data_IF_552994990926
#
_entry.id   IF_552994990926
#
_cell.length_a   1.000
_cell.length_b   1.000
_cell.length_c   1.000
_cell.angle_alpha   90.00
_cell.angle_beta   90.00
_cell.angle_gamma   90.00
#
_symmetry.space_group_name_H-M   'P 1'
#
loop_
_entity.id
_entity.type
_entity.pdbx_description
1 polymer ?
#
# COMPACT_ATOMS: atom_id res chain seq x y z
N UNK A 1 14.32 -28.99 -15.02
CA UNK A 1 12.51 -28.48 -16.09
C UNK A 1 11.62 -28.87 -15.01
N UNK A 2 10.33 -28.09 -14.87
CA UNK A 2 9.68 -28.23 -13.50
C UNK A 2 7.95 -28.78 -13.86
N UNK A 3 8.32 -29.55 -13.06
CA UNK A 3 6.86 -30.34 -12.95
C UNK A 3 5.86 -29.90 -12.71
N UNK A 4 4.77 -29.34 -13.30
CA UNK A 4 3.73 -28.82 -13.35
C UNK A 4 2.80 -29.66 -13.10
N UNK A 5 2.05 -30.43 -12.11
CA UNK A 5 1.44 -31.32 -11.81
C UNK A 5 0.00 -30.62 -12.77
N UNK A 6 -0.53 -31.38 -13.25
CA UNK A 6 -2.26 -31.20 -14.10
C UNK A 6 -2.79 -31.30 -12.95
N UNK A 7 -3.96 -30.58 -12.68
CA UNK A 7 -4.87 -30.75 -11.76
C UNK A 7 -5.97 -31.69 -12.57
N UNK A 8 -6.38 -33.07 -12.46
CA UNK A 8 -7.66 -33.47 -13.16
C UNK A 8 -8.46 -33.74 -12.43
N UNK A 9 -10.02 -33.05 -12.80
CA UNK A 9 -11.20 -32.61 -12.01
C UNK A 9 -11.72 -33.84 -11.88
N UNK A 10 -12.60 -34.06 -10.96
CA UNK A 10 -13.11 -35.66 -10.36
C UNK A 10 -14.60 -35.63 -11.03
N UNK A 11 -15.00 -34.83 -12.29
CA UNK A 11 -16.59 -35.22 -11.99
C UNK A 11 -16.57 -35.33 -13.64
N UNK A 12 -15.66 -36.21 -14.65
CA UNK A 12 -15.97 -36.43 -15.72
C UNK A 12 -16.37 -37.58 -15.69
N UNK A 13 -17.38 -38.29 -15.66
CA UNK A 13 -18.02 -39.41 -15.60
C UNK A 13 -18.69 -39.75 -16.93
N UNK A 14 -18.04 -40.30 -17.97
CA UNK A 14 -18.74 -40.12 -19.48
C UNK A 14 -19.77 -41.09 -19.50
N UNK A 15 -20.84 -40.31 -19.74
CA UNK A 15 -22.00 -40.97 -20.41
C UNK A 15 -22.46 -40.54 -21.85
N UNK A 16 -22.29 -41.91 -22.28
CA UNK A 16 -22.53 -41.64 -23.83
C UNK A 16 -24.57 -41.97 -23.70
N UNK A 17 -25.03 -41.08 -24.15
CA UNK A 17 -26.45 -40.73 -24.35
C UNK A 17 -27.22 -39.86 -25.57
N UNK A 18 -26.91 -40.28 -27.05
CA UNK A 18 -27.42 -39.73 -27.69
C UNK A 18 -28.71 -38.57 -27.62
N UNK A 19 -28.97 -37.46 -27.44
CA UNK A 19 -29.93 -36.62 -27.23
C UNK A 19 -29.61 -34.88 -27.30
N UNK A 20 -30.68 -35.14 -28.47
CA UNK A 20 -30.58 -33.38 -28.95
C UNK A 20 -30.60 -32.49 -27.81
N UNK A 21 -29.50 -31.74 -27.40
CA UNK A 21 -29.68 -30.45 -26.85
C UNK A 21 -28.85 -29.37 -26.79
N UNK A 22 -29.28 -28.62 -27.56
CA UNK A 22 -27.59 -27.33 -27.77
C UNK A 22 -27.23 -26.94 -26.47
N UNK A 23 -26.02 -27.96 -26.04
CA UNK A 23 -25.09 -27.58 -25.05
C UNK A 23 -24.18 -26.51 -25.63
N UNK A 24 -24.99 -25.42 -24.98
CA UNK A 24 -24.24 -23.86 -25.41
C UNK A 24 -23.39 -24.38 -24.15
N UNK A 25 -21.85 -24.01 -25.31
CA UNK A 25 -20.36 -24.27 -24.45
C UNK A 25 -21.09 -22.88 -23.01
N UNK A 26 -20.66 -23.63 -22.14
CA UNK A 26 -20.22 -23.04 -20.90
C UNK A 26 -18.90 -22.89 -20.98
N UNK A 27 -18.25 -21.72 -21.68
CA UNK A 27 -16.73 -21.39 -21.87
C UNK A 27 -16.38 -20.65 -20.14
N UNK A 28 -16.55 -20.85 -19.43
CA UNK A 28 -16.11 -20.59 -17.79
C UNK A 28 -14.58 -20.41 -17.80
N UNK A 29 -14.25 -20.49 -18.85
CA UNK A 29 -12.77 -19.92 -18.94
C UNK A 29 -12.32 -18.22 -17.95
N UNK A 30 -12.88 -18.68 -16.22
CA UNK A 30 -12.44 -17.38 -15.76
C UNK A 30 -10.82 -17.53 -16.01
N UNK A 31 -10.23 -16.62 -16.46
CA UNK A 31 -8.89 -16.31 -16.57
C UNK A 31 -8.26 -15.00 -15.89
N UNK A 32 -8.35 -15.02 -14.62
CA UNK A 32 -7.92 -13.75 -13.97
C UNK A 32 -6.53 -13.88 -13.80
N UNK A 33 -5.97 -13.31 -15.30
CA UNK A 33 -4.97 -13.02 -15.46
C UNK A 33 -4.03 -11.82 -14.80
N UNK A 34 -4.87 -11.30 -14.25
CA UNK A 34 -4.25 -9.87 -14.01
C UNK A 34 -5.35 -9.61 -12.88
N UNK A 35 -4.78 -9.32 -11.52
CA UNK A 35 -5.15 -8.28 -10.68
C UNK A 35 -4.41 -7.40 -10.83
N UNK A 36 -5.49 -6.00 -11.28
CA UNK A 36 -5.40 -4.64 -11.15
C UNK A 36 -5.01 -3.56 -9.70
N UNK A 37 -4.88 -4.46 -8.72
CA UNK A 37 -4.71 -3.90 -7.40
C UNK A 37 -3.43 -4.39 -6.64
N UNK A 38 -2.34 -5.55 -7.66
CA UNK A 38 -1.23 -5.68 -7.41
C UNK A 38 -0.30 -4.74 -7.10
N UNK A 39 -0.29 -3.40 -7.52
CA UNK A 39 0.81 -2.56 -6.92
C UNK A 39 0.09 -1.34 -5.93
N UNK A 40 0.71 -1.91 -5.01
CA UNK A 40 0.15 -1.31 -3.68
C UNK A 40 1.32 -0.49 -2.97
N UNK A 41 1.54 0.57 -3.45
CA UNK A 41 2.39 1.74 -2.81
C UNK A 41 1.88 1.70 -1.33
N UNK A 42 2.68 1.44 -0.34
CA UNK A 42 2.55 1.80 0.92
C UNK A 42 3.77 2.90 1.61
N UNK A 43 3.10 3.86 1.98
CA UNK A 43 3.51 4.74 2.23
C UNK A 43 3.77 5.20 3.87
N UNK A 44 4.87 4.93 4.10
CA UNK A 44 5.06 4.79 5.79
C UNK A 44 5.26 6.55 6.18
N UNK A 45 4.41 6.94 6.96
CA UNK A 45 5.05 8.36 7.83
C UNK A 45 5.31 7.98 9.87
N UNK A 46 6.64 8.51 9.55
CA UNK A 46 7.07 8.33 10.64
C UNK A 46 7.08 9.95 11.35
N UNK A 47 6.46 10.02 12.34
CA UNK A 47 6.59 11.18 13.42
C UNK A 47 7.38 11.23 14.20
N UNK A 48 8.93 12.15 14.10
CA UNK A 48 10.20 12.11 14.32
C UNK A 48 9.87 13.60 15.46
N UNK A 49 8.71 13.68 15.58
CA UNK A 49 8.65 15.11 16.69
C UNK A 49 8.35 14.75 18.06
N UNK A 50 8.68 14.01 18.73
CA UNK A 50 8.06 13.16 20.12
C UNK A 50 9.85 13.26 20.40
N UNK A 51 10.62 12.12 19.60
CA UNK A 51 12.14 11.84 19.78
C UNK A 51 12.76 13.14 19.32
N UNK A 52 12.48 13.89 18.53
CA UNK A 52 13.56 15.03 18.71
C UNK A 52 13.29 16.09 20.08
N UNK A 53 11.78 16.34 20.57
CA UNK A 53 11.48 17.11 21.48
C UNK A 53 12.08 16.41 22.57
N UNK A 54 12.35 15.20 22.68
CA UNK A 54 12.85 14.17 24.26
C UNK A 54 14.48 14.26 24.11
N UNK A 55 15.32 14.37 23.24
CA UNK A 55 16.70 15.25 22.94
C UNK A 55 17.02 16.33 23.20
N UNK A 56 15.91 17.22 22.86
CA UNK A 56 16.45 18.82 23.11
C UNK A 56 15.96 18.84 24.92
N UNK A 57 14.73 17.95 25.26
CA UNK A 57 15.19 17.55 27.05
C UNK A 57 16.24 17.57 27.40
N UNK A 58 16.87 16.26 27.09
CA UNK A 58 17.64 15.82 27.85
C UNK A 58 18.83 16.49 27.66
N UNK A 59 19.03 17.72 26.01
CA UNK A 59 20.53 18.90 26.22
C UNK A 59 20.23 19.64 27.21
N UNK A 60 19.10 20.02 27.41
CA UNK A 60 18.99 21.46 28.07
C UNK A 60 19.21 20.84 30.09
N UNK A 61 18.21 19.32 30.24
CA UNK A 61 19.07 18.78 31.81
C UNK A 61 19.85 18.59 32.14
N UNK A 62 21.00 18.25 31.05
CA UNK A 62 22.29 17.89 31.24
C UNK A 62 23.30 19.34 30.99
N UNK A 63 22.49 20.49 30.84
CA UNK A 63 23.46 22.01 30.75
C UNK A 63 23.79 21.81 29.50
N UNK A 64 23.87 21.29 28.55
CA UNK A 64 24.27 21.02 27.35
C UNK A 64 23.69 22.78 26.19
N UNK A 65 22.20 22.78 26.71
CA UNK A 65 21.97 23.95 26.65
C UNK A 65 21.59 24.81 27.25
N UNK A 66 21.67 26.31 26.98
CA UNK A 66 21.05 27.18 27.84
C UNK A 66 19.57 27.49 27.63
N UNK A 67 18.82 27.97 28.30
CA UNK A 67 17.31 28.47 28.55
C UNK A 67 16.91 29.01 27.21
N UNK A 68 17.59 29.97 26.64
CA UNK A 68 17.47 30.99 25.17
C UNK A 68 17.86 30.04 24.30
N UNK A 69 18.54 28.96 24.20
CA UNK A 69 18.71 27.97 22.89
C UNK A 69 17.81 26.89 22.95
N UNK A 70 17.34 26.33 24.36
CA UNK A 70 16.50 25.23 24.31
C UNK A 70 14.88 25.85 23.50
N UNK A 71 14.63 27.22 23.91
CA UNK A 71 13.52 27.85 23.05
C UNK A 71 13.60 27.73 22.13
N UNK A 72 14.57 28.73 21.94
CA UNK A 72 14.99 28.64 19.72
C UNK A 72 14.66 27.51 19.02
N UNK A 73 15.55 26.28 19.85
CA UNK A 73 15.31 25.35 19.03
C UNK A 73 14.28 24.61 18.82
N UNK A 74 12.95 24.65 19.94
CA UNK A 74 11.58 24.25 20.04
C UNK A 74 11.07 25.16 18.79
N UNK A 75 10.95 26.26 18.65
CA UNK A 75 10.36 27.47 17.94
C UNK A 75 10.85 26.87 16.52
N UNK A 76 12.08 26.77 16.23
CA UNK A 76 12.45 25.71 14.86
C UNK A 76 11.39 24.40 14.63
N UNK A 77 11.83 23.43 15.92
CA UNK A 77 11.41 22.36 15.49
C UNK A 77 9.82 22.27 15.39
N UNK A 78 9.26 23.56 15.69
CA UNK A 78 8.08 23.64 15.48
C UNK A 78 7.14 24.04 13.45
N UNK A 79 8.48 24.93 13.19
CA UNK A 79 8.39 25.77 11.99
C UNK A 79 8.76 24.11 10.97
N UNK A 80 9.48 23.66 11.14
CA UNK A 80 10.04 22.44 10.41
C UNK A 80 8.41 21.10 10.37
N UNK A 81 8.05 20.85 11.08
CA UNK A 81 6.81 20.31 11.01
C UNK A 81 5.50 20.65 10.53
N UNK A 82 5.36 21.94 10.68
CA UNK A 82 4.28 22.95 10.14
C UNK A 82 4.83 23.14 8.64
N UNK A 83 5.90 23.34 7.99
CA UNK A 83 6.20 22.94 6.63
C UNK A 83 6.06 21.48 6.23
N UNK A 84 6.42 20.34 6.74
CA UNK A 84 6.22 19.41 6.21
C UNK A 84 4.77 19.23 5.95
N UNK A 85 4.25 19.45 6.86
CA UNK A 85 2.22 19.34 6.35
C UNK A 85 1.96 19.83 5.33
N UNK A 86 2.31 20.97 4.86
CA UNK A 86 1.81 22.10 3.86
C UNK A 86 2.54 21.35 2.79
N UNK A 87 3.72 20.34 2.57
CA UNK A 87 4.11 19.88 1.28
C UNK A 87 3.00 18.33 0.71
N UNK A 88 2.27 18.05 1.71
CA UNK A 88 1.68 16.69 1.38
C UNK A 88 0.81 16.90 0.49
N UNK A 89 0.40 17.72 -0.49
CA UNK A 89 -0.31 17.51 -1.44
C UNK A 89 -0.81 16.04 -2.26
N UNK A 90 -1.77 15.00 -1.33
CA UNK A 90 -2.30 14.01 -2.02
C UNK A 90 -3.63 14.58 -2.77
N UNK A 91 -3.40 15.04 -3.85
CA UNK A 91 -3.93 15.19 -5.05
C UNK A 91 -5.16 13.79 -5.65
N UNK A 92 -6.03 13.52 -5.08
CA UNK A 92 -6.79 12.57 -5.72
C UNK A 92 -7.34 12.60 -6.91
N UNK A 93 -7.19 13.70 -7.98
CA UNK A 93 -7.31 14.01 -9.31
C UNK A 93 -5.95 13.12 -10.07
N UNK A 94 -4.78 12.93 -9.31
CA UNK A 94 -3.74 12.44 -9.92
C UNK A 94 -3.80 10.62 -10.28
N UNK A 95 -4.97 10.21 -9.47
CA UNK A 95 -5.16 8.75 -9.21
C UNK A 95 -5.40 8.32 -10.61
N UNK A 96 -4.92 7.42 -11.27
CA UNK A 96 -4.99 6.92 -12.80
C UNK A 96 -6.08 5.56 -12.52
N UNK A 97 -7.27 5.99 -13.21
CA UNK A 97 -8.07 4.72 -12.96
C UNK A 97 -7.96 4.22 -14.46
N UNK A 98 -7.58 3.26 -14.71
CA UNK A 98 -7.48 1.93 -15.88
C UNK A 98 -9.24 1.30 -16.20
N UNK A 99 -9.51 1.78 -16.95
CA UNK A 99 -10.91 1.21 -17.95
C UNK A 99 -10.59 0.25 -18.34
N UNK A 100 -11.07 -1.37 -18.52
CA UNK A 100 -10.71 -2.31 -19.21
C UNK A 100 -11.78 -2.55 -19.65
N UNK A 101 -11.16 -2.44 -21.42
CA UNK A 101 -11.94 -2.40 -22.59
C UNK A 101 -12.10 -3.77 -22.93
#
# INVERSE_FOLDING_TARGET
>A
MSNLRKYQNPFSTSRNDNNYLSSGRNDNNSQVAHSGNSDVDVIVEVNTMPIAYAMLCSLYATKQLSLTEFEDAIKNLKSLVDEDRVNNDNDPNTAKIYHVE
#
